data_IF_921510423957
#
_entry.id   IF_921510423957
#
_cell.length_a   1.000
_cell.length_b   1.000
_cell.length_c   1.000
_cell.angle_alpha   90.00
_cell.angle_beta   90.00
_cell.angle_gamma   90.00
#
_symmetry.space_group_name_H-M   'P 1'
#
loop_
_entity.id
_entity.type
_entity.pdbx_description
1 polymer ?
#
# COMPACT_ATOMS: atom_id res chain seq x y z
N UNK A 1 -69.83 -28.62 -32.17
CA UNK A 1 -68.86 -29.02 -32.77
C UNK A 1 -68.19 -27.79 -33.55
N UNK A 2 -66.59 -26.92 -33.25
CA UNK A 2 -66.38 -25.79 -34.00
C UNK A 2 -66.57 -24.71 -33.64
N UNK A 3 -65.67 -23.53 -33.73
CA UNK A 3 -64.11 -23.78 -32.73
C UNK A 3 -64.28 -21.93 -32.53
N UNK A 4 -63.93 -21.82 -31.80
CA UNK A 4 -63.90 -20.23 -30.84
C UNK A 4 -62.63 -19.91 -31.51
N UNK A 5 -62.24 -19.02 -32.44
CA UNK A 5 -61.11 -18.38 -32.75
C UNK A 5 -60.37 -17.24 -31.53
N UNK A 6 -59.13 -17.75 -31.13
CA UNK A 6 -58.60 -16.90 -30.26
C UNK A 6 -57.36 -16.16 -31.12
N UNK A 7 -57.54 -14.76 -30.61
CA UNK A 7 -56.78 -13.95 -30.99
C UNK A 7 -55.91 -14.21 -29.85
N UNK A 8 -54.68 -14.15 -30.18
CA UNK A 8 -53.08 -13.99 -29.65
C UNK A 8 -52.59 -12.85 -30.16
N UNK A 9 -53.23 -11.79 -28.63
CA UNK A 9 -51.87 -11.03 -28.67
C UNK A 9 -50.71 -11.54 -28.64
N UNK A 10 -49.33 -10.95 -29.27
CA UNK A 10 -48.38 -11.20 -29.07
C UNK A 10 -47.86 -10.19 -28.40
N UNK A 11 -47.32 -10.39 -27.21
CA UNK A 11 -46.48 -9.53 -26.30
C UNK A 11 -45.09 -9.38 -26.58
N UNK A 12 -44.84 -8.51 -27.15
CA UNK A 12 -43.15 -7.97 -27.37
C UNK A 12 -42.75 -8.06 -26.66
N UNK A 13 -42.01 -8.75 -25.31
CA UNK A 13 -41.14 -8.47 -23.83
C UNK A 13 -39.74 -8.35 -24.84
N UNK A 14 -39.43 -6.62 -24.85
CA UNK A 14 -38.33 -6.15 -25.02
C UNK A 14 -37.83 -6.63 -23.87
N UNK A 15 -36.82 -7.66 -24.19
CA UNK A 15 -35.84 -8.13 -22.87
C UNK A 15 -34.68 -7.47 -23.61
N UNK A 16 -34.76 -6.20 -22.64
CA UNK A 16 -33.27 -5.11 -22.14
C UNK A 16 -32.10 -5.83 -21.85
N UNK A 17 -31.32 -6.16 -23.00
CA UNK A 17 -30.28 -7.20 -22.99
C UNK A 17 -29.32 -6.41 -21.83
N UNK A 18 -29.46 -6.13 -20.76
CA UNK A 18 -28.28 -6.12 -19.54
C UNK A 18 -27.12 -6.82 -20.41
N UNK A 19 -26.38 -5.94 -20.90
CA UNK A 19 -25.04 -6.72 -21.33
C UNK A 19 -24.15 -6.76 -20.07
N UNK A 20 -23.11 -8.13 -19.81
CA UNK A 20 -22.72 -8.13 -18.61
C UNK A 20 -21.31 -7.20 -18.85
N UNK A 21 -21.01 -6.81 -20.03
CA UNK A 21 -19.80 -5.89 -20.54
C UNK A 21 -19.90 -4.35 -19.97
N UNK A 22 -21.39 -4.29 -20.61
CA UNK A 22 -21.21 -2.58 -19.42
C UNK A 22 -21.92 -2.40 -18.41
N UNK A 23 -22.03 -3.12 -17.59
CA UNK A 23 -22.00 -3.34 -16.19
C UNK A 23 -20.59 -3.46 -15.86
N UNK A 24 -19.54 -4.22 -15.89
CA UNK A 24 -18.45 -4.46 -15.77
C UNK A 24 -17.72 -2.97 -16.04
N UNK A 25 -17.68 -2.87 -17.25
CA UNK A 25 -16.97 -1.46 -18.01
C UNK A 25 -17.43 -0.23 -16.92
N UNK A 26 -18.55 0.05 -16.43
CA UNK A 26 -19.20 1.08 -15.41
C UNK A 26 -18.71 0.79 -13.95
N UNK A 27 -18.05 -0.45 -13.37
CA UNK A 27 -17.90 -0.65 -12.12
C UNK A 27 -16.27 -0.48 -12.73
N UNK A 28 -15.93 -0.97 -13.18
CA UNK A 28 -14.46 -0.87 -13.53
C UNK A 28 -13.92 1.19 -13.68
N UNK A 29 -14.74 1.66 -14.20
CA UNK A 29 -14.79 3.15 -13.87
C UNK A 29 -14.88 3.83 -12.91
N UNK A 30 -15.89 3.18 -12.19
CA UNK A 30 -16.02 3.69 -11.07
C UNK A 30 -15.12 3.06 -9.57
N UNK A 31 -14.15 2.37 -9.79
CA UNK A 31 -12.88 1.84 -8.94
C UNK A 31 -11.68 2.64 -9.33
N UNK A 32 -11.59 3.01 -10.90
CA UNK A 32 -10.43 3.33 -10.95
C UNK A 32 -10.49 5.23 -10.41
N UNK A 33 -11.81 5.96 -10.37
CA UNK A 33 -12.29 6.70 -10.31
C UNK A 33 -11.52 7.27 -8.52
N UNK A 34 -12.46 6.04 -8.11
CA UNK A 34 -11.62 6.21 -6.22
C UNK A 34 -10.47 5.87 -5.85
N UNK A 35 -9.83 5.24 -6.72
CA UNK A 35 -8.36 4.27 -6.60
C UNK A 35 -7.70 6.32 -7.21
N UNK A 36 -8.10 6.88 -8.19
CA UNK A 36 -7.08 8.34 -7.76
C UNK A 36 -7.74 9.22 -7.34
N UNK A 37 -8.62 9.15 -6.53
CA UNK A 37 -8.83 9.80 -5.56
C UNK A 37 -8.14 9.83 -4.04
N UNK A 38 -7.67 8.57 -3.92
CA UNK A 38 -6.74 8.01 -3.16
C UNK A 38 -5.44 8.28 -3.31
N UNK A 39 -5.41 8.44 -4.42
CA UNK A 39 -3.48 8.48 -5.38
C UNK A 39 -3.48 9.04 -6.52
N UNK A 40 -4.07 10.41 -6.07
CA UNK A 40 -3.49 11.68 -7.10
C UNK A 40 -2.50 11.57 -7.84
N UNK A 41 -1.51 11.05 -7.66
CA UNK A 41 -0.31 10.92 -8.30
C UNK A 41 -0.18 10.16 -9.19
N UNK A 42 -1.05 9.23 -9.16
CA UNK A 42 -1.43 7.97 -9.91
C UNK A 42 -2.17 8.61 -11.45
N UNK A 43 -1.64 8.27 -12.77
CA UNK A 43 -2.22 8.09 -14.16
C UNK A 43 -3.37 7.17 -14.56
N UNK A 44 -4.20 7.87 -14.76
CA UNK A 44 -5.71 6.30 -15.22
C UNK A 44 -5.12 5.68 -16.22
N UNK A 45 -3.83 6.18 -17.01
CA UNK A 45 -3.46 5.13 -17.66
C UNK A 45 -2.39 4.40 -17.38
N UNK A 46 -1.50 4.76 -15.85
CA UNK A 46 -0.34 3.93 -15.11
C UNK A 46 -1.46 2.93 -14.53
N UNK A 47 -2.24 3.39 -13.95
CA UNK A 47 -3.49 2.27 -13.37
C UNK A 47 -4.40 1.73 -13.93
N UNK A 48 -4.60 1.59 -15.48
CA UNK A 48 -5.44 0.29 -16.23
C UNK A 48 -4.12 -0.12 -16.78
N UNK A 49 -2.97 0.14 -16.75
CA UNK A 49 -2.01 -0.51 -17.23
C UNK A 49 -1.47 -1.76 -16.25
N UNK A 50 -1.03 -1.40 -15.01
CA UNK A 50 -0.94 -2.05 -13.74
C UNK A 50 -2.17 -3.45 -13.65
N UNK A 51 -3.90 -2.62 -14.10
CA UNK A 51 -4.38 -3.41 -13.89
C UNK A 51 -4.51 -4.82 -14.79
N UNK A 52 -4.57 -4.18 -16.16
CA UNK A 52 -4.66 -5.39 -17.03
C UNK A 52 -3.57 -6.15 -16.78
N UNK A 53 -2.21 -6.01 -16.70
CA UNK A 53 -0.83 -6.13 -16.47
C UNK A 53 -1.04 -7.90 -15.36
N UNK A 54 -1.47 -7.09 -14.45
CA UNK A 54 -2.16 -8.07 -13.41
C UNK A 54 -3.06 -9.05 -13.34
N UNK A 55 -4.27 -8.76 -14.24
CA UNK A 55 -5.00 -9.55 -14.59
C UNK A 55 -4.77 -10.52 -15.39
N UNK A 56 -3.64 -10.28 -16.53
CA UNK A 56 -3.70 -11.06 -17.78
C UNK A 56 -2.60 -12.23 -16.48
N UNK A 57 -1.82 -12.08 -15.96
CA UNK A 57 -1.21 -12.59 -14.92
C UNK A 57 -1.82 -13.68 -13.65
N UNK A 58 -2.68 -12.99 -13.55
CA UNK A 58 -3.78 -13.81 -12.26
C UNK A 58 -4.75 -14.97 -13.02
N UNK A 59 -4.82 -13.89 -14.16
CA UNK A 59 -5.94 -14.85 -15.18
C UNK A 59 -7.77 -14.79 -14.78
N UNK A 60 -7.28 -13.39 -14.47
CA UNK A 60 -9.09 -12.57 -13.85
C UNK A 60 -9.48 -11.42 -14.89
N UNK A 61 -10.05 -10.94 -14.29
CA UNK A 61 -10.61 -9.75 -15.40
C UNK A 61 -9.80 -8.28 -14.96
N UNK A 62 -9.69 -7.30 -15.45
CA UNK A 62 -9.38 -6.03 -15.14
C UNK A 62 -9.96 -5.22 -14.08
N UNK A 63 -11.42 -5.65 -14.29
CA UNK A 63 -12.05 -4.99 -13.12
C UNK A 63 -12.08 -5.75 -11.93
N UNK A 64 -11.83 -7.08 -11.67
CA UNK A 64 -11.42 -7.86 -10.52
C UNK A 64 -10.44 -7.30 -9.78
N UNK A 65 -9.74 -6.87 -10.59
CA UNK A 65 -8.02 -6.11 -10.09
C UNK A 65 -8.12 -4.80 -9.84
N UNK A 66 -9.14 -4.13 -10.76
CA UNK A 66 -9.40 -2.38 -10.02
C UNK A 66 -10.17 -2.71 -8.53
N UNK A 67 -11.18 -3.71 -8.69
CA UNK A 67 -11.88 -3.85 -7.65
C UNK A 67 -11.01 -4.09 -5.97
N UNK A 68 -9.97 -5.35 -6.21
CA UNK A 68 -9.44 -5.47 -5.51
C UNK A 68 -8.19 -4.66 -5.11
N UNK A 69 -7.90 -3.63 -5.83
CA UNK A 69 -7.13 -2.23 -5.69
C UNK A 69 -8.12 -1.53 -4.48
N UNK A 70 -8.94 -1.04 -5.09
CA UNK A 70 -10.02 0.07 -4.27
C UNK A 70 -9.91 -0.72 -2.95
N UNK A 71 -10.53 -1.80 -2.53
CA UNK A 71 -10.74 -2.35 -1.63
C UNK A 71 -9.45 -2.56 -0.79
N UNK A 72 -8.39 -2.86 -1.08
CA UNK A 72 -6.93 -2.38 0.23
C UNK A 72 -6.70 -1.38 0.55
N UNK A 73 -7.04 -0.43 -0.69
CA UNK A 73 -6.62 0.93 -0.05
C UNK A 73 -7.69 1.21 0.76
N UNK A 74 -9.07 0.89 0.64
CA UNK A 74 -10.42 1.75 1.57
C UNK A 74 -10.23 1.15 2.88
N UNK A 75 -9.69 -0.33 3.17
CA UNK A 75 -9.95 -0.81 4.39
C UNK A 75 -8.02 -0.42 4.58
N UNK A 76 -7.55 -0.24 4.32
CA UNK A 76 -6.26 0.47 4.88
C UNK A 76 -6.82 2.05 5.34
N UNK A 77 -7.04 2.74 4.80
CA UNK A 77 -7.75 4.32 5.02
C UNK A 77 -8.81 4.17 6.23
N UNK A 78 -9.64 2.50 6.31
CA UNK A 78 -10.89 2.86 7.41
C UNK A 78 -9.90 2.29 8.48
N UNK A 79 -9.10 2.05 8.79
CA UNK A 79 -7.89 0.78 9.42
C UNK A 79 -7.23 2.38 10.13
N UNK A 80 -6.95 3.28 9.53
CA UNK A 80 -6.07 4.36 9.84
C UNK A 80 -7.14 5.28 10.49
N UNK A 81 -8.27 5.82 10.22
CA UNK A 81 -9.61 6.47 10.91
C UNK A 81 -10.23 5.67 12.22
N UNK A 82 -10.28 4.27 12.61
CA UNK A 82 -10.39 3.56 13.62
C UNK A 82 -9.40 4.08 14.51
N UNK A 83 -8.08 3.41 14.62
CA UNK A 83 -6.47 3.42 14.87
C UNK A 83 -6.63 5.34 15.11
N UNK A 84 -6.98 6.22 14.14
CA UNK A 84 -6.53 7.47 14.61
C UNK A 84 -7.83 8.63 15.64
N UNK A 85 -8.78 7.54 15.96
CA UNK A 85 -9.55 8.26 16.99
C UNK A 85 -9.12 9.85 17.82
N UNK A 86 -8.85 10.92 17.03
CA UNK A 86 -8.32 11.96 18.00
C UNK A 86 -7.20 12.60 17.22
N UNK A 87 -7.01 12.37 15.73
CA UNK A 87 -5.67 13.44 15.37
C UNK A 87 -5.31 14.03 13.82
N UNK A 88 -4.70 14.68 13.78
CA UNK A 88 -4.48 15.60 12.54
C UNK A 88 -3.79 15.04 11.28
N UNK A 89 -3.88 15.63 10.56
CA UNK A 89 -2.71 15.33 9.61
C UNK A 89 -1.56 15.67 9.47
N UNK A 90 -0.54 15.26 8.94
CA UNK A 90 0.65 15.79 8.07
C UNK A 90 1.69 15.13 8.23
N UNK A 91 1.75 14.43 6.89
CA UNK A 91 3.20 13.23 7.29
C UNK A 91 4.83 14.02 6.01
N UNK A 92 4.88 15.17 6.88
CA UNK A 92 6.31 15.53 6.27
C UNK A 92 6.89 15.98 7.58
N UNK A 93 7.78 15.87 8.14
CA UNK A 93 8.28 16.02 9.29
C UNK A 93 7.13 16.11 11.12
N UNK A 94 6.12 15.88 10.97
CA UNK A 94 4.85 16.79 11.53
C UNK A 94 4.70 16.39 12.72
N UNK A 95 5.29 15.22 12.84
CA UNK A 95 5.41 15.04 14.68
C UNK A 95 5.96 15.44 15.49
N UNK A 96 6.01 15.65 17.03
CA UNK A 96 6.46 16.47 18.01
C UNK A 96 7.59 15.23 19.04
N UNK A 97 7.59 13.93 18.31
CA UNK A 97 8.03 13.29 19.46
C UNK A 97 9.11 13.19 18.41
N UNK A 98 10.59 13.05 18.75
CA UNK A 98 11.87 12.37 18.25
C UNK A 98 11.80 10.71 18.38
N UNK A 99 12.23 9.88 17.62
CA UNK A 99 12.32 8.89 17.92
C UNK A 99 13.38 8.09 18.07
N UNK A 100 14.57 8.84 18.06
CA UNK A 100 15.90 8.63 19.25
C UNK A 100 16.42 7.26 18.27
N UNK A 101 17.24 6.61 19.15
CA UNK A 101 18.12 5.46 18.45
C UNK A 101 17.55 4.50 18.78
N UNK A 102 18.19 3.27 18.23
CA UNK A 102 17.52 1.74 17.95
C UNK A 102 18.75 1.18 17.45
N UNK A 103 18.72 -0.64 16.94
CA UNK A 103 19.00 -1.26 16.40
C UNK A 103 19.12 -1.35 15.38
N UNK A 104 20.03 -1.56 14.26
CA UNK A 104 20.54 -1.30 12.94
C UNK A 104 19.04 -2.58 12.95
N UNK A 105 18.28 -2.73 11.19
CA UNK A 105 17.39 -3.44 10.71
C UNK A 105 16.18 -3.53 11.69
N UNK A 106 16.22 -2.37 13.29
CA UNK A 106 14.77 -2.62 13.63
C UNK A 106 13.96 -1.50 12.47
N UNK A 107 12.51 -1.55 12.63
CA UNK A 107 12.06 -0.59 11.35
C UNK A 107 11.05 0.24 12.86
N UNK A 108 10.72 1.15 12.38
CA UNK A 108 9.70 2.27 13.20
C UNK A 108 8.67 2.33 12.35
N UNK A 109 7.55 2.80 12.57
CA UNK A 109 6.13 2.89 12.32
C UNK A 109 5.46 4.33 13.16
N UNK A 110 4.69 4.84 12.52
CA UNK A 110 4.31 6.40 12.65
C UNK A 110 2.79 6.08 11.84
N UNK A 111 1.93 6.90 12.80
CA UNK A 111 0.77 7.26 11.79
C UNK A 111 1.05 8.53 11.33
N UNK A 112 0.66 8.59 9.89
CA UNK A 112 1.54 9.61 8.54
C UNK A 112 0.48 9.46 7.56
N UNK A 113 -0.08 10.29 7.32
CA UNK A 113 -0.92 10.82 5.83
C UNK A 113 -0.15 11.19 4.61
N UNK A 114 -0.14 10.61 3.46
CA UNK A 114 0.54 10.94 2.25
C UNK A 114 -0.06 10.32 1.46
N UNK A 115 -0.08 12.30 0.75
CA UNK A 115 -1.49 12.23 -0.72
C UNK A 115 -3.24 12.01 -0.60
N UNK A 116 -3.24 12.28 1.05
CA UNK A 116 -4.80 12.26 1.09
C UNK A 116 -4.93 11.10 1.56
N UNK A 117 -4.43 10.12 1.79
CA UNK A 117 -4.34 8.84 2.59
C UNK A 117 -3.26 8.54 3.67
N UNK A 118 -4.31 8.24 4.50
CA UNK A 118 -3.58 8.04 6.09
C UNK A 118 -2.73 6.02 6.09
N UNK A 119 -2.00 5.95 5.07
CA UNK A 119 -1.29 4.45 5.25
C UNK A 119 -0.37 4.58 6.33
N UNK A 120 0.38 5.13 6.81
CA UNK A 120 1.38 5.65 7.87
C UNK A 120 2.54 5.62 7.34
N UNK A 121 3.45 5.67 8.24
CA UNK A 121 4.88 5.81 7.44
C UNK A 121 5.85 5.06 8.16
N UNK A 122 6.99 4.30 7.53
CA UNK A 122 8.02 3.05 8.56
C UNK A 122 9.53 3.80 8.15
N UNK A 123 10.32 3.49 8.26
CA UNK A 123 11.49 3.45 7.91
C UNK A 123 12.31 2.83 8.73
N UNK A 124 13.89 2.28 8.58
CA UNK A 124 14.63 0.94 9.19
C UNK A 124 16.01 1.89 10.06
N UNK A 125 16.30 1.58 10.72
CA UNK A 125 17.84 1.73 11.17
C UNK A 125 19.10 1.31 10.45
N UNK A 126 19.51 2.08 10.17
CA UNK A 126 20.79 1.89 9.06
C UNK A 126 22.08 1.44 10.44
N UNK A 127 22.15 2.46 11.19
CA UNK A 127 23.01 2.23 12.34
C UNK A 127 21.73 2.59 13.55
N UNK A 128 22.67 2.94 14.77
CA UNK A 128 21.86 3.34 15.96
C UNK A 128 21.14 4.55 15.83
N UNK A 129 21.65 5.42 14.81
CA UNK A 129 21.60 7.15 15.12
C UNK A 129 21.19 7.06 13.75
N UNK A 130 21.09 6.48 12.56
CA UNK A 130 20.57 6.60 11.17
C UNK A 130 19.79 5.61 10.71
N UNK A 131 18.72 6.51 10.28
CA UNK A 131 17.30 5.98 9.74
C UNK A 131 17.58 6.07 7.89
N UNK A 132 17.30 4.80 7.58
CA UNK A 132 17.12 5.08 5.88
C UNK A 132 15.56 4.73 5.74
N UNK A 133 15.04 5.69 5.15
CA UNK A 133 13.57 5.88 4.69
C UNK A 133 13.31 6.03 3.03
N UNK A 134 12.20 5.59 2.77
CA UNK A 134 11.10 6.64 1.45
C UNK A 134 10.19 7.46 2.19
N UNK A 135 10.28 8.60 0.93
CA UNK A 135 9.51 9.88 1.75
C UNK A 135 8.84 10.34 -0.03
N UNK A 136 8.20 11.05 0.17
CA UNK A 136 7.68 11.86 -0.72
C UNK A 136 8.69 13.24 -0.60
N UNK A 137 8.99 13.34 -2.23
CA UNK A 137 10.03 14.76 -2.66
C UNK A 137 11.28 14.37 -2.63
N UNK A 138 12.05 13.40 -1.73
CA UNK A 138 13.16 12.88 -1.80
C UNK A 138 13.48 11.30 -1.98
N UNK A 139 12.82 10.92 -2.13
CA UNK A 139 12.64 9.52 -2.10
C UNK A 139 13.21 8.64 -1.43
N UNK A 140 14.20 7.84 -1.90
CA UNK A 140 15.17 7.00 -0.56
C UNK A 140 16.16 7.85 -0.15
N UNK A 141 16.00 8.45 1.07
CA UNK A 141 17.16 9.30 1.69
C UNK A 141 17.52 8.24 2.96
N UNK A 142 18.59 9.01 3.72
CA UNK A 142 19.28 8.79 5.13
C UNK A 142 18.44 10.24 5.73
N UNK A 143 18.49 10.10 7.41
CA UNK A 143 17.91 11.34 8.24
C UNK A 143 18.75 10.60 9.70
N UNK A 144 19.09 11.42 10.55
CA UNK A 144 19.60 11.25 11.65
C UNK A 144 18.52 11.03 12.68
N UNK A 145 18.36 10.18 13.28
CA UNK A 145 17.19 9.45 14.57
C UNK A 145 16.83 10.37 15.62
N UNK A 146 17.78 11.45 15.54
CA UNK A 146 17.70 12.64 16.47
C UNK A 146 17.01 13.55 15.71
N UNK A 147 16.89 14.19 14.46
CA UNK A 147 16.15 14.61 13.94
C UNK A 147 14.78 14.22 13.33
N UNK A 148 13.96 12.99 13.19
CA UNK A 148 13.46 11.97 12.47
C UNK A 148 12.08 11.90 13.70
N UNK A 149 11.33 13.11 13.59
CA UNK A 149 10.00 13.32 14.28
C UNK A 149 9.00 12.28 13.44
N UNK A 150 8.38 11.72 14.93
CA UNK A 150 7.11 10.90 15.08
C UNK A 150 6.04 11.60 15.70
N UNK A 151 4.77 10.71 14.78
CA UNK A 151 3.49 11.34 15.55
C UNK A 151 3.32 9.86 16.84
N UNK A 152 2.39 10.64 17.89
CA UNK A 152 2.12 9.87 19.23
C UNK A 152 1.39 8.45 18.34
N UNK A 153 1.32 7.59 19.50
CA UNK A 153 1.38 5.67 18.92
C UNK A 153 2.32 5.30 18.00
N UNK A 154 3.32 6.15 17.64
CA UNK A 154 4.50 5.63 16.83
C UNK A 154 5.08 4.43 17.72
N UNK A 155 5.80 3.21 17.09
CA UNK A 155 6.37 2.40 17.28
C UNK A 155 7.84 2.27 16.81
N UNK A 156 8.86 1.35 17.46
CA UNK A 156 9.91 0.73 16.91
C UNK A 156 9.48 -1.17 16.85
N UNK A 157 9.81 -1.74 16.13
CA UNK A 157 9.93 -2.88 15.90
C UNK A 157 11.31 -3.48 15.66
N UNK A 158 11.56 -4.84 16.15
CA UNK A 158 12.80 -5.72 15.90
C UNK A 158 11.80 -6.67 14.42
N UNK A 159 12.72 -7.30 13.35
CA UNK A 159 12.26 -8.40 12.94
C UNK A 159 12.69 -9.36 13.15
N UNK A 160 11.65 -10.57 13.31
CA UNK A 160 12.24 -11.85 14.03
C UNK A 160 12.89 -12.76 12.72
N UNK A 161 14.03 -12.32 12.77
CA UNK A 161 14.89 -12.98 11.84
C UNK A 161 16.53 -12.98 12.37
N UNK A 162 17.29 -13.21 11.89
CA UNK A 162 18.76 -13.47 12.28
C UNK A 162 19.30 -11.96 12.29
N UNK A 163 20.39 -11.40 12.99
CA UNK A 163 20.91 -10.17 13.26
C UNK A 163 21.73 -9.93 12.25
N UNK A 164 22.30 -11.02 11.39
CA UNK A 164 22.89 -11.01 10.14
C UNK A 164 21.99 -10.67 8.84
N UNK A 165 20.53 -11.63 8.67
CA UNK A 165 19.55 -10.78 8.13
C UNK A 165 19.41 -9.47 8.23
N UNK A 166 18.97 -8.90 9.62
CA UNK A 166 18.50 -7.86 9.62
C UNK A 166 19.85 -6.69 9.26
N UNK A 167 21.15 -7.01 9.29
CA UNK A 167 21.90 -5.81 9.05
C UNK A 167 21.89 -6.04 7.56
N UNK A 168 21.75 -7.16 6.90
CA UNK A 168 22.02 -7.62 5.13
C UNK A 168 20.87 -6.54 4.75
N UNK A 169 19.45 -6.84 5.59
CA UNK A 169 18.56 -5.58 4.85
C UNK A 169 18.61 -4.13 5.06
N UNK A 170 19.19 -4.23 6.32
CA UNK A 170 19.00 -2.51 6.32
C UNK A 170 20.34 -1.93 5.00
N UNK A 171 21.64 -2.66 5.28
CA UNK A 171 22.40 -2.33 4.18
C UNK A 171 21.55 -2.58 2.58
N UNK A 172 20.83 -3.32 1.93
CA UNK A 172 20.36 -3.28 1.10
C UNK A 172 19.34 -2.18 1.35
N UNK A 173 18.43 -1.69 1.66
CA UNK A 173 17.58 -0.24 1.93
C UNK A 173 18.76 1.09 1.94
N UNK A 174 19.83 1.17 2.35
CA UNK A 174 20.67 1.91 2.50
C UNK A 174 21.45 1.97 0.87
N UNK A 175 21.95 0.80 0.43
CA UNK A 175 22.20 0.91 -0.89
C UNK A 175 21.53 1.83 -2.17
N UNK A 176 19.88 1.54 -1.83
CA UNK A 176 19.14 2.37 -2.39
C UNK A 176 18.47 3.91 -2.08
N UNK A 177 19.47 4.49 -1.47
CA UNK A 177 19.52 5.90 -1.60
C UNK A 177 19.39 6.75 -2.22
N UNK A 178 18.95 7.52 -3.23
CA UNK A 178 18.74 8.43 -4.28
C UNK A 178 17.76 7.72 -5.23
N UNK A 179 17.19 6.65 -5.36
CA UNK A 179 15.93 6.43 -5.65
C UNK A 179 15.08 7.10 -5.47
N UNK A 180 14.03 7.15 -6.65
CA UNK A 180 12.84 7.94 -6.85
C UNK A 180 11.85 7.73 -5.70
N UNK A 181 10.63 8.16 -5.39
CA UNK A 181 9.42 8.00 -4.55
C UNK A 181 8.65 7.67 -5.24
N UNK A 182 7.99 6.16 -4.83
CA UNK A 182 6.76 5.87 -5.83
C UNK A 182 5.58 5.91 -5.17
N UNK A 183 4.65 6.86 -5.71
CA UNK A 183 3.10 7.17 -4.62
C UNK A 183 2.10 6.25 -5.30
N UNK A 184 2.25 4.94 -6.06
CA UNK A 184 1.39 4.13 -5.84
C UNK A 184 1.99 2.91 -4.84
N UNK A 185 0.64 2.68 -4.22
CA UNK A 185 0.38 1.84 -2.99
C UNK A 185 -0.62 0.92 -3.22
N UNK A 186 -1.06 1.29 -4.68
CA UNK A 186 -2.40 -0.05 -4.91
C UNK A 186 -1.28 -1.55 -5.59
N UNK A 187 -0.68 -1.19 -6.26
CA UNK A 187 -0.08 -2.66 -6.86
C UNK A 187 1.53 -2.95 -6.25
N UNK A 188 2.09 -1.78 -5.50
CA UNK A 188 3.62 -1.96 -5.44
C UNK A 188 4.33 -2.95 -5.11
N UNK A 189 3.76 -4.09 -4.64
CA UNK A 189 3.87 -5.56 -4.37
C UNK A 189 4.22 -6.13 -5.70
N UNK A 190 3.89 -6.02 -6.71
CA UNK A 190 4.09 -6.37 -7.79
C UNK A 190 5.04 -5.80 -8.82
N UNK A 191 5.39 -4.90 -8.31
CA UNK A 191 6.70 -4.11 -9.49
C UNK A 191 7.88 -4.77 -8.61
N UNK A 192 8.98 -4.12 -9.52
CA UNK A 192 10.26 -4.12 -9.31
C UNK A 192 10.87 -3.86 -7.73
N UNK A 193 11.79 -4.34 -7.11
CA UNK A 193 12.19 -4.15 -5.64
C UNK A 193 13.39 -3.24 -6.06
N UNK A 194 13.83 -2.96 -7.39
CA UNK A 194 14.44 -1.98 -7.22
C UNK A 194 14.22 -0.54 -8.69
N UNK A 195 14.49 0.83 -8.40
CA UNK A 195 13.85 1.78 -8.40
C UNK A 195 13.49 2.53 -7.91
N UNK A 196 12.05 2.83 -8.54
CA UNK A 196 11.31 4.02 -7.43
C UNK A 196 10.28 3.24 -6.80
N UNK A 197 10.53 3.10 -5.23
CA UNK A 197 9.64 2.93 -4.26
C UNK A 197 9.27 4.01 -2.97
N UNK A 198 7.68 3.22 -2.60
CA UNK A 198 7.41 4.07 -1.48
C UNK A 198 7.92 3.63 -0.01
N UNK A 199 7.84 4.25 1.28
CA UNK A 199 8.53 3.67 2.68
C UNK A 199 8.08 1.99 2.85
N UNK A 200 7.21 1.82 2.95
CA UNK A 200 6.67 -0.03 2.67
C UNK A 200 7.10 -0.78 1.82
N UNK A 201 7.13 -0.45 0.39
CA UNK A 201 8.19 -1.15 -0.09
C UNK A 201 9.53 -1.14 -0.16
N UNK A 202 10.14 -0.23 0.26
CA UNK A 202 11.72 -0.33 0.42
C UNK A 202 12.09 -0.67 1.74
N UNK A 203 10.86 -1.32 2.68
CA UNK A 203 10.95 -2.35 4.11
C UNK A 203 10.95 -3.79 3.75
N UNK A 204 9.95 -3.76 2.99
CA UNK A 204 9.18 -5.14 2.50
C UNK A 204 10.41 -5.92 1.65
N UNK A 205 10.61 -5.07 0.09
CA UNK A 205 11.81 -5.11 -0.71
C UNK A 205 12.79 -5.65 0.29
N UNK A 206 13.69 -4.76 1.07
CA UNK A 206 14.74 -5.32 1.94
C UNK A 206 14.80 -6.51 2.73
N UNK A 207 13.68 -6.92 3.45
CA UNK A 207 13.45 -7.90 3.95
C UNK A 207 13.06 -9.54 3.12
N UNK A 208 12.40 -9.46 1.94
CA UNK A 208 11.85 -10.38 1.43
C UNK A 208 12.87 -10.62 0.38
N UNK A 209 14.13 -9.91 -0.14
CA UNK A 209 14.99 -10.07 -0.58
C UNK A 209 16.36 -11.11 0.64
N UNK A 210 16.53 -10.52 1.60
CA UNK A 210 17.77 -10.96 2.91
C UNK A 210 16.89 -11.81 3.59
N UNK A 211 16.31 -11.95 4.02
CA UNK A 211 15.77 -12.50 5.01
C UNK A 211 14.81 -13.90 4.08
N UNK A 212 14.24 -13.57 2.86
CA UNK A 212 12.94 -14.07 2.76
C UNK A 212 11.34 -14.00 3.78
N UNK A 213 11.69 -13.09 4.52
CA UNK A 213 10.37 -13.05 5.38
C UNK A 213 9.61 -12.03 4.34
N UNK A 214 8.28 -12.32 4.53
CA UNK A 214 7.12 -11.69 3.65
C UNK A 214 6.67 -10.49 4.93
N UNK A 215 7.15 -9.51 5.09
CA UNK A 215 6.32 -8.87 5.86
C UNK A 215 4.51 -8.18 5.55
N UNK A 216 4.33 -8.61 4.31
CA UNK A 216 2.62 -8.49 4.73
C UNK A 216 1.85 -9.04 4.76
N UNK A 217 0.84 -8.30 5.38
CA UNK A 217 -0.34 -9.10 6.44
C UNK A 217 -0.62 -9.98 5.42
N UNK A 218 -1.49 -9.47 4.37
CA UNK A 218 -2.49 -9.76 3.83
C UNK A 218 -2.45 -10.20 2.30
N UNK A 219 -0.88 -9.93 1.73
CA UNK A 219 -0.43 -10.70 0.99
C UNK A 219 -1.08 -9.77 -0.49
N UNK A 220 -1.76 -8.75 -0.58
CA UNK A 220 -2.52 -8.16 -0.99
C UNK A 220 -1.68 -7.85 -2.41
N UNK A 221 -2.33 -7.03 -3.21
CA UNK A 221 -1.56 -6.04 -4.36
C UNK A 221 -0.79 -5.12 -4.01
N UNK A 222 -0.79 -4.69 -3.24
CA UNK A 222 -0.20 -3.54 -2.05
C UNK A 222 0.14 -3.64 -0.95
N UNK A 223 1.45 -3.31 -0.41
CA UNK A 223 2.06 -2.99 0.69
C UNK A 223 1.91 -1.87 1.54
N UNK A 224 1.59 -1.64 2.18
CA UNK A 224 1.26 -0.67 3.52
C UNK A 224 1.88 -1.23 4.53
N UNK A 225 2.53 0.72 5.21
CA UNK A 225 2.99 0.46 6.41
C UNK A 225 2.36 0.10 7.30
N UNK A 226 1.53 -0.02 7.88
CA UNK A 226 0.71 -0.75 8.57
C UNK A 226 0.76 -2.75 8.77
N UNK A 227 1.17 -2.97 7.36
CA UNK A 227 1.40 -4.52 7.31
C UNK A 227 3.02 -4.74 7.41
N UNK A 228 3.85 -4.03 7.36
CA UNK A 228 5.13 -3.91 8.05
C UNK A 228 5.32 -3.94 9.18
N UNK A 229 4.58 -3.23 9.82
CA UNK A 229 4.08 -2.88 11.38
C UNK A 229 3.69 -3.86 12.09
N UNK A 230 2.77 -4.87 11.53
CA UNK A 230 1.52 -5.44 11.79
C UNK A 230 2.04 -7.20 11.43
N UNK A 231 2.97 -7.42 10.71
CA UNK A 231 3.39 -8.66 10.27
C UNK A 231 3.94 -9.36 11.62
N UNK A 232 3.61 -11.00 11.64
CA UNK A 232 3.38 -11.77 12.53
C UNK A 232 5.44 -11.72 12.98
N UNK A 233 6.30 -11.94 11.75
CA UNK A 233 7.36 -11.52 11.87
C UNK A 233 8.16 -10.57 12.60
N UNK A 234 7.06 -9.58 13.28
CA UNK A 234 7.72 -8.14 13.92
C UNK A 234 7.22 -8.07 15.82
N UNK A 235 8.33 -7.82 16.41
CA UNK A 235 8.00 -7.71 17.63
C UNK A 235 8.23 -6.49 18.19
N UNK A 236 7.52 -5.44 19.17
CA UNK A 236 7.48 -4.57 19.36
C UNK A 236 8.62 -4.61 20.46
N UNK A 237 9.38 -2.98 20.33
CA UNK A 237 10.39 -2.91 21.38
C UNK A 237 10.32 -1.67 21.72
N UNK A 238 9.70 -0.56 21.47
CA UNK A 238 9.48 0.73 21.61
C UNK A 238 7.66 1.06 21.70
N UNK A 239 7.11 2.13 22.41
CA UNK A 239 6.74 2.96 21.92
C UNK A 239 6.26 4.22 22.30
N UNK A 240 5.62 5.06 21.65
CA UNK A 240 6.08 6.86 21.80
C UNK A 240 4.57 7.67 22.12
#
# INVERSE_FOLDING_TARGET
>A
MKKAIAWSMAACIIAGSYSPALAADKNSKYYATEILAMQPQLTEDSLFEDAKSLAKEQKVKTADILEKMYLELSNDAKKAAEESSGFQALGNEGGSIIIGSSTKGHIYYTPSATAYLDHGHVGMYYTSSTIVESVPGDGVRTISASSRKVDSKAVIKSVKTTTANRDAAANWARSEVGESYSYNFATNRSTSHYGAKNCSKLLWSAYKLKSGLDLDVDGGLGVYPRDVRDSKDTTLVKTF
#
